data_IF_179302048696
#
_entry.id   IF_179302048696
#
_cell.length_a   1.000
_cell.length_b   1.000
_cell.length_c   1.000
_cell.angle_alpha   90.00
_cell.angle_beta   90.00
_cell.angle_gamma   90.00
#
_symmetry.space_group_name_H-M   'P 1'
#
loop_
_entity.id
_entity.type
_entity.pdbx_description
1 polymer ?
#
# COMPACT_ATOMS: atom_id res chain seq x y z
N UNK A 1 -13.88 26.58 21.18
CA UNK A 1 -15.06 26.05 20.25
C UNK A 1 -14.21 25.51 18.94
N UNK A 2 -13.14 25.94 18.52
CA UNK A 2 -12.64 25.45 17.41
C UNK A 2 -11.41 24.26 17.74
N UNK A 3 -11.22 23.64 18.72
CA UNK A 3 -10.15 22.97 19.35
C UNK A 3 -11.39 21.58 19.25
N UNK A 4 -12.22 21.87 20.04
CA UNK A 4 -13.41 20.40 19.86
C UNK A 4 -14.00 19.90 18.25
N UNK A 5 -13.92 21.17 17.39
CA UNK A 5 -14.45 20.94 16.08
C UNK A 5 -13.41 20.49 14.88
N UNK A 6 -11.92 21.03 15.11
CA UNK A 6 -10.39 20.20 15.08
C UNK A 6 -10.50 18.71 15.13
N UNK A 7 -10.83 18.79 16.89
CA UNK A 7 -10.79 17.10 17.54
C UNK A 7 -11.38 16.04 16.68
N UNK A 8 -13.12 16.80 16.37
CA UNK A 8 -14.15 16.05 15.35
C UNK A 8 -13.61 15.34 14.41
N UNK A 9 -12.89 16.65 13.31
CA UNK A 9 -12.65 16.14 12.43
C UNK A 9 -11.27 15.37 12.19
N UNK A 10 -10.90 15.34 13.23
CA UNK A 10 -9.41 14.52 13.05
C UNK A 10 -9.65 13.05 13.61
N UNK A 11 -10.59 12.79 14.50
CA UNK A 11 -11.49 11.32 14.60
C UNK A 11 -11.54 10.54 13.70
N UNK A 12 -12.81 11.61 12.85
CA UNK A 12 -13.49 10.93 11.69
C UNK A 12 -12.52 10.94 10.36
N UNK A 13 -11.34 11.14 10.13
CA UNK A 13 -10.41 11.22 9.08
C UNK A 13 -9.44 10.13 9.65
N UNK A 14 -9.24 9.98 11.39
CA UNK A 14 -7.54 9.23 11.75
C UNK A 14 -8.84 7.81 11.29
N UNK A 15 -9.89 7.42 11.54
CA UNK A 15 -10.61 6.40 11.13
C UNK A 15 -10.73 5.54 9.36
N UNK A 16 -10.94 7.02 8.64
CA UNK A 16 -10.27 6.03 7.18
C UNK A 16 -9.29 6.15 6.96
N UNK A 17 -7.96 7.08 7.35
CA UNK A 17 -7.00 6.70 7.24
C UNK A 17 -6.53 5.69 7.81
N UNK A 18 -6.66 5.34 8.81
CA UNK A 18 -6.29 3.89 9.94
C UNK A 18 -6.54 3.04 8.94
N UNK A 19 -7.53 2.85 8.79
CA UNK A 19 -8.48 1.37 8.71
C UNK A 19 -7.27 1.29 6.83
N UNK A 20 -7.29 2.43 6.11
CA UNK A 20 -6.56 2.29 4.53
C UNK A 20 -5.12 2.04 4.66
N UNK A 21 -4.46 2.75 6.10
CA UNK A 21 -3.25 2.52 6.38
C UNK A 21 -2.87 0.85 6.74
N UNK A 22 -3.75 0.06 7.71
CA UNK A 22 -4.31 -0.98 8.44
C UNK A 22 -4.50 -2.41 6.77
N UNK A 23 -5.09 -1.65 5.67
CA UNK A 23 -5.35 -2.30 4.60
C UNK A 23 -4.39 -2.77 3.71
N UNK A 24 -3.36 -1.29 3.70
CA UNK A 24 -2.38 -1.63 2.82
C UNK A 24 -1.16 -2.12 3.27
N UNK A 25 -1.02 -2.01 4.73
CA UNK A 25 -0.17 -2.75 5.48
C UNK A 25 0.08 -4.88 4.59
N UNK A 26 -1.35 -4.74 4.76
CA UNK A 26 -1.52 -6.07 4.62
C UNK A 26 -1.42 -6.41 2.87
N UNK A 27 -1.47 -5.78 2.15
CA UNK A 27 -1.27 -5.87 0.56
C UNK A 27 0.04 -5.73 0.32
N UNK A 28 1.07 -4.85 1.20
CA UNK A 28 2.49 -4.79 1.62
C UNK A 28 2.90 -6.07 1.50
N UNK A 29 2.21 -6.97 2.70
CA UNK A 29 2.91 -7.61 3.23
C UNK A 29 2.70 -9.33 2.04
N UNK A 30 1.21 -9.01 2.03
CA UNK A 30 0.91 -10.61 0.88
C UNK A 30 2.17 -9.89 -0.66
N UNK A 31 2.19 -8.76 -1.28
CA UNK A 31 2.92 -8.53 -2.31
C UNK A 31 4.28 -9.02 -2.06
N UNK A 32 5.02 -8.44 -0.72
CA UNK A 32 6.29 -8.86 -0.69
C UNK A 32 6.63 -10.59 -0.55
N UNK A 33 5.30 -11.08 -0.27
CA UNK A 33 5.76 -12.93 -0.31
C UNK A 33 5.73 -13.44 -1.52
N UNK A 34 4.59 -12.68 -2.39
CA UNK A 34 4.55 -13.18 -3.98
C UNK A 34 6.36 -12.42 -4.66
N UNK A 35 6.80 -11.78 -4.69
CA UNK A 35 7.51 -11.00 -5.24
C UNK A 35 9.17 -12.09 -4.66
N UNK A 36 9.13 -12.35 -3.73
CA UNK A 36 10.25 -13.29 -2.72
C UNK A 36 10.79 -14.20 -3.85
N UNK A 37 10.09 -15.08 -4.85
CA UNK A 37 10.26 -16.04 -5.64
C UNK A 37 10.96 -15.26 -6.85
N UNK A 38 10.91 -14.07 -6.91
CA UNK A 38 11.20 -13.44 -8.31
C UNK A 38 12.23 -12.35 -8.23
N UNK A 39 12.63 -12.11 -9.32
CA UNK A 39 13.84 -11.12 -9.41
C UNK A 39 13.41 -9.58 -9.42
N UNK A 40 12.43 -9.34 -8.09
CA UNK A 40 11.63 -8.06 -8.44
C UNK A 40 11.75 -7.34 -7.59
N UNK A 41 11.78 -6.48 -6.70
CA UNK A 41 11.67 -5.73 -5.50
C UNK A 41 10.80 -4.47 -5.56
N UNK A 42 10.12 -4.67 -4.01
CA UNK A 42 9.32 -3.28 -4.14
C UNK A 42 10.23 -2.48 -3.00
N UNK A 43 10.43 -1.30 -3.92
CA UNK A 43 11.60 -0.18 -4.00
C UNK A 43 10.78 1.09 -2.95
N UNK A 44 9.52 1.37 -3.49
CA UNK A 44 9.01 2.53 -2.41
C UNK A 44 7.55 2.20 -2.04
N UNK A 45 6.96 2.93 -1.03
CA UNK A 45 5.52 2.86 -0.82
C UNK A 45 4.66 4.14 -0.38
N UNK A 46 3.83 4.99 -1.31
CA UNK A 46 3.84 6.45 -0.79
C UNK A 46 1.93 6.24 -0.45
N UNK A 47 1.43 5.82 0.88
CA UNK A 47 0.39 5.58 0.76
C UNK A 47 -0.76 4.92 0.01
N UNK A 48 -1.03 5.08 -1.12
CA UNK A 48 -1.53 4.60 -2.07
C UNK A 48 -0.89 3.95 -3.07
N UNK A 49 0.72 4.71 -3.33
CA UNK A 49 1.61 4.37 -4.65
C UNK A 49 2.23 2.86 -4.00
N UNK A 50 2.59 2.16 -4.65
CA UNK A 50 3.68 0.88 -4.80
C UNK A 50 4.70 0.99 -5.71
N UNK A 51 5.72 1.28 -5.79
CA UNK A 51 7.07 1.13 -7.03
C UNK A 51 7.49 -0.11 -6.94
N UNK A 52 7.53 -0.81 -7.86
CA UNK A 52 8.58 -2.36 -7.97
C UNK A 52 9.59 -1.96 -8.81
N UNK A 53 10.72 -1.87 -8.96
CA UNK A 53 12.04 -2.60 -9.41
C UNK A 53 11.85 -3.65 -9.87
N UNK A 54 11.79 -4.20 -11.31
CA UNK A 54 11.73 -5.70 -12.09
C UNK A 54 12.58 -5.22 -13.20
N UNK A 55 13.37 -6.39 -13.86
CA UNK A 55 13.27 -6.36 -15.20
C UNK A 55 12.36 -6.74 -16.32
N UNK A 56 13.26 -6.38 -17.54
CA UNK A 56 11.38 -6.09 -18.58
C UNK A 56 10.87 -7.17 -18.62
N UNK A 57 11.51 -8.14 -18.58
CA UNK A 57 11.09 -10.00 -19.09
C UNK A 57 9.50 -9.93 -17.92
N UNK A 58 9.73 -9.66 -16.16
CA UNK A 58 9.00 -9.89 -15.75
C UNK A 58 8.35 -8.28 -15.41
N UNK A 59 8.03 -7.51 -15.74
CA UNK A 59 7.79 -6.05 -15.43
C UNK A 59 6.23 -5.74 -16.06
N UNK A 60 5.81 -7.01 -17.26
CA UNK A 60 4.47 -6.97 -17.37
C UNK A 60 3.27 -7.56 -16.25
N UNK A 61 4.01 -8.72 -15.65
CA UNK A 61 3.24 -9.35 -14.70
C UNK A 61 2.82 -8.37 -13.53
N UNK A 62 3.58 -7.64 -12.71
CA UNK A 62 3.92 -7.02 -11.55
C UNK A 62 2.21 -6.07 -11.62
N UNK A 63 2.05 -5.67 -12.36
CA UNK A 63 0.10 -5.16 -12.38
C UNK A 63 -0.43 -5.95 -11.82
N UNK A 64 -0.71 -7.29 -12.09
CA UNK A 64 -1.19 -8.20 -11.74
C UNK A 64 -1.07 -8.72 -10.30
N UNK A 65 -0.06 -8.91 -9.93
CA UNK A 65 0.89 -9.18 -8.41
C UNK A 65 0.07 -8.13 -7.42
N UNK A 66 0.19 -7.12 -7.89
CA UNK A 66 -0.70 -6.19 -7.01
C UNK A 66 -1.86 -6.11 -7.16
N UNK A 67 -2.58 -6.57 -7.85
CA UNK A 67 -4.14 -6.18 -7.93
C UNK A 67 -4.89 -7.64 -7.14
N UNK A 68 -3.52 -9.12 -7.39
CA UNK A 68 -3.89 -10.34 -6.49
C UNK A 68 -4.05 -10.10 -5.01
N UNK A 69 -2.65 -9.41 -4.61
CA UNK A 69 -2.06 -9.02 -3.60
C UNK A 69 -3.26 -8.07 -2.60
N UNK A 70 -4.11 -7.30 -3.07
CA UNK A 70 -5.50 -6.59 -2.68
C UNK A 70 -6.62 -7.22 -2.01
#
# INVERSE_FOLDING_TARGET
PSASRARGRFTRNFVVQGAAADWTLLLLAALRRELNSRAAELVFFQHDEVIVHAPASEAPDIPALIANAA
#
